data_IF_761948892931
#
_entry.id   IF_761948892931
#
_cell.length_a   1.000
_cell.length_b   1.000
_cell.length_c   1.000
_cell.angle_alpha   90.00
_cell.angle_beta   90.00
_cell.angle_gamma   90.00
#
_symmetry.space_group_name_H-M   'P 1'
#
loop_
_entity.id
_entity.type
_entity.pdbx_description
1 polymer ?
#
# COMPACT_ATOMS: atom_id res chain seq x y z
N UNK A 1 -18.78 69.80 -8.42
CA UNK A 1 -19.64 69.32 -7.76
C UNK A 1 -20.62 68.36 -8.20
N UNK A 2 -20.51 66.97 -8.23
CA UNK A 2 -21.58 65.74 -8.76
C UNK A 2 -20.05 64.81 -7.99
N UNK A 3 -20.59 63.71 -7.29
CA UNK A 3 -22.06 63.49 -6.88
C UNK A 3 -21.49 61.42 -5.94
N UNK A 4 -21.72 61.78 -4.63
CA UNK A 4 -21.94 60.46 -4.34
C UNK A 4 -21.86 59.17 -4.76
N UNK A 5 -20.90 57.94 -4.71
CA UNK A 5 -21.65 56.77 -4.27
C UNK A 5 -20.74 55.53 -3.43
N UNK A 6 -20.31 55.55 -2.29
CA UNK A 6 -20.49 54.71 -1.56
C UNK A 6 -21.10 52.85 -1.67
N UNK A 7 -20.69 52.30 -2.34
CA UNK A 7 -21.05 50.93 -2.66
C UNK A 7 -20.47 50.05 -1.81
N UNK A 8 -20.88 49.82 -0.45
CA UNK A 8 -20.32 48.46 0.77
C UNK A 8 -21.32 47.69 0.20
N UNK A 9 -21.18 46.82 -0.86
CA UNK A 9 -21.46 45.30 -0.33
C UNK A 9 -20.71 44.15 -0.03
N UNK A 10 -21.30 43.22 0.57
CA UNK A 10 -20.66 42.31 1.75
C UNK A 10 -20.82 40.84 0.94
N UNK A 11 -19.98 40.21 0.60
CA UNK A 11 -19.72 38.25 0.23
C UNK A 11 -18.65 38.44 0.60
N UNK A 12 -17.76 37.84 1.59
CA UNK A 12 -17.38 37.03 2.43
C UNK A 12 -17.74 36.27 3.62
N UNK A 13 -19.02 35.39 3.55
CA UNK A 13 -19.48 34.72 4.80
C UNK A 13 -18.97 33.52 4.64
N UNK A 14 -18.14 33.34 5.51
CA UNK A 14 -17.70 32.26 6.02
C UNK A 14 -18.32 31.07 6.38
N UNK A 15 -18.82 29.62 5.57
CA UNK A 15 -19.22 29.19 6.54
C UNK A 15 -19.09 28.37 7.93
N UNK A 16 -19.98 28.25 8.77
CA UNK A 16 -19.74 27.77 10.00
C UNK A 16 -19.20 26.39 10.18
N UNK A 17 -17.92 25.80 10.91
CA UNK A 17 -17.79 24.85 11.24
C UNK A 17 -18.92 23.44 11.63
N UNK A 18 -18.91 22.57 10.77
CA UNK A 18 -19.78 21.68 10.69
C UNK A 18 -19.30 19.87 11.87
N UNK A 19 -19.60 20.02 13.13
CA UNK A 19 -19.35 19.05 13.55
C UNK A 19 -19.78 17.83 13.80
N UNK A 20 -18.77 17.26 12.66
CA UNK A 20 -19.15 15.75 12.03
C UNK A 20 -19.22 14.87 13.43
N UNK A 21 -20.21 14.31 13.94
CA UNK A 21 -19.98 12.97 14.98
C UNK A 21 -19.98 12.04 14.08
N UNK A 22 -18.86 11.03 13.48
CA UNK A 22 -18.67 10.24 13.18
C UNK A 22 -18.66 8.75 14.22
N UNK A 23 -19.76 8.27 14.29
CA UNK A 23 -20.02 6.80 14.93
C UNK A 23 -20.38 6.00 14.08
N UNK A 24 -19.60 5.42 13.41
CA UNK A 24 -19.42 3.93 12.52
C UNK A 24 -18.28 3.06 12.82
N UNK A 25 -19.12 2.40 14.42
CA UNK A 25 -18.55 0.93 14.51
C UNK A 25 -18.58 -0.13 13.04
N UNK A 26 -17.93 -0.12 12.40
CA UNK A 26 -17.49 -1.18 11.69
C UNK A 26 -16.90 -2.23 12.15
N UNK A 27 -17.64 -2.95 12.64
CA UNK A 27 -17.24 -4.56 13.02
C UNK A 27 -17.13 -5.24 12.19
N UNK A 28 -15.58 -4.88 11.78
CA UNK A 28 -15.47 -6.23 10.68
C UNK A 28 -15.00 -7.29 11.30
N UNK A 29 -16.10 -8.47 11.44
CA UNK A 29 -15.78 -10.06 12.04
C UNK A 29 -15.34 -10.70 10.38
N UNK A 30 -14.15 -10.37 10.72
CA UNK A 30 -13.30 -11.28 9.57
C UNK A 30 -13.46 -12.80 10.73
N UNK A 31 -14.39 -13.58 10.12
CA UNK A 31 -14.80 -15.16 10.58
C UNK A 31 -12.92 -15.23 10.61
N UNK A 32 -12.15 -15.86 11.32
CA UNK A 32 -11.07 -16.34 11.59
C UNK A 32 -10.93 -17.87 11.56
N UNK A 33 -11.73 -18.92 10.95
CA UNK A 33 -11.77 -19.87 10.79
C UNK A 33 -10.67 -20.42 10.98
N UNK A 34 -10.86 -21.31 12.96
CA UNK A 34 -9.92 -21.53 13.50
C UNK A 34 -9.55 -22.87 13.80
N UNK A 35 -9.50 -23.30 12.87
CA UNK A 35 -9.00 -25.21 12.65
C UNK A 35 -7.65 -25.10 11.95
N UNK A 36 -7.01 -24.39 11.94
CA UNK A 36 -5.65 -24.71 11.84
C UNK A 36 -4.72 -24.68 12.72
N UNK A 37 -4.01 -25.81 12.80
CA UNK A 37 -3.27 -25.99 13.74
C UNK A 37 -1.68 -25.59 14.28
N UNK A 38 -1.83 -24.13 15.02
CA UNK A 38 -0.97 -23.34 15.55
C UNK A 38 0.21 -23.88 15.95
N UNK A 39 1.64 -23.88 15.43
CA UNK A 39 2.78 -23.96 16.42
C UNK A 39 3.11 -23.04 17.23
N UNK A 40 3.16 -23.35 18.33
CA UNK A 40 3.65 -22.33 19.35
C UNK A 40 4.36 -21.60 19.58
N UNK A 41 4.52 -20.23 19.45
CA UNK A 41 5.24 -18.97 19.04
C UNK A 41 5.86 -18.42 17.43
N UNK A 42 4.39 -19.22 16.88
CA UNK A 42 4.35 -19.04 15.18
C UNK A 42 2.94 -18.22 15.20
N UNK A 43 2.25 -17.83 16.21
CA UNK A 43 1.27 -17.16 16.22
C UNK A 43 1.53 -15.69 15.25
N UNK A 44 0.13 -15.90 14.67
CA UNK A 44 -0.01 -14.24 13.68
C UNK A 44 -0.21 -13.21 14.73
N UNK A 45 0.30 -12.30 15.01
CA UNK A 45 -0.41 -11.21 15.89
C UNK A 45 -1.52 -10.11 15.39
N UNK A 46 -2.52 -10.26 16.54
CA UNK A 46 -3.34 -9.30 16.15
C UNK A 46 -3.10 -7.97 15.41
N UNK A 47 -3.67 -7.58 14.73
CA UNK A 47 -3.75 -6.13 14.59
C UNK A 47 -3.72 -5.05 15.82
N UNK A 48 -3.60 -4.15 16.07
CA UNK A 48 -3.56 -3.61 17.26
C UNK A 48 -5.24 -2.84 16.92
N UNK A 49 -6.17 -2.79 18.70
CA UNK A 49 -7.67 -2.41 18.29
C UNK A 49 -7.46 -0.54 17.78
N UNK A 50 -6.84 0.03 18.41
CA UNK A 50 -6.58 1.50 17.76
C UNK A 50 -5.67 2.23 18.03
N UNK A 51 -4.23 1.54 17.81
CA UNK A 51 -3.09 2.08 18.04
C UNK A 51 -2.22 2.62 16.57
N UNK A 52 -2.83 2.77 15.39
CA UNK A 52 -2.75 3.47 14.06
C UNK A 52 -3.01 4.79 14.18
N UNK A 53 -1.71 5.67 14.51
CA UNK A 53 -1.28 7.00 14.53
C UNK A 53 -0.91 7.51 12.76
N UNK A 54 -1.35 8.72 12.72
CA UNK A 54 -0.42 9.45 11.20
C UNK A 54 0.28 10.78 11.75
N UNK A 55 0.58 10.35 13.40
CA UNK A 55 2.15 11.48 13.71
C UNK A 55 2.84 11.33 13.09
N UNK A 56 3.83 12.03 12.34
CA UNK A 56 5.11 11.63 11.72
C UNK A 56 6.29 11.56 13.33
N UNK A 57 6.78 10.45 12.82
CA UNK A 57 7.53 9.89 14.13
C UNK A 57 8.77 10.76 14.33
N UNK A 58 9.62 10.91 15.72
CA UNK A 58 10.20 11.94 16.17
C UNK A 58 11.58 11.38 15.60
N UNK A 59 12.91 12.24 16.21
CA UNK A 59 14.02 11.73 15.97
C UNK A 59 14.66 10.88 17.22
N UNK A 60 13.99 10.54 18.14
CA UNK A 60 14.25 9.62 18.82
C UNK A 60 13.78 7.76 18.22
N UNK A 61 12.96 7.93 17.62
CA UNK A 61 12.58 6.58 16.93
C UNK A 61 13.69 5.97 15.88
N UNK A 62 14.20 7.17 15.64
CA UNK A 62 15.21 6.97 14.50
C UNK A 62 16.55 6.09 15.22
N UNK A 63 16.80 6.34 16.40
CA UNK A 63 17.84 5.96 16.87
C UNK A 63 18.61 4.47 16.83
N UNK A 64 17.56 3.55 15.88
CA UNK A 64 17.90 2.27 16.00
C UNK A 64 18.47 1.81 14.49
N UNK A 65 19.20 1.53 13.73
CA UNK A 65 19.34 0.76 12.52
C UNK A 65 18.24 -0.11 12.05
N UNK A 66 17.70 0.03 10.88
CA UNK A 66 16.91 -1.04 10.22
C UNK A 66 17.70 -2.35 10.19
N UNK A 67 16.69 -3.46 10.28
CA UNK A 67 17.05 -4.70 10.25
C UNK A 67 17.67 -4.40 8.84
N UNK A 68 18.36 -5.76 8.33
CA UNK A 68 19.19 -5.95 7.10
C UNK A 68 18.04 -7.06 6.44
N UNK A 69 17.91 -6.25 5.08
CA UNK A 69 16.48 -6.85 4.09
C UNK A 69 17.33 -8.70 4.06
N UNK A 70 16.33 -9.78 4.23
CA UNK A 70 16.32 -11.02 4.03
C UNK A 70 16.94 -11.41 2.52
N UNK A 71 17.52 -12.33 2.42
CA UNK A 71 17.92 -12.64 1.29
C UNK A 71 16.99 -13.17 0.18
N UNK A 72 16.32 -13.80 0.96
CA UNK A 72 14.95 -14.74 0.33
C UNK A 72 14.00 -13.66 -0.19
N UNK A 73 14.23 -11.97 -0.11
CA UNK A 73 13.15 -11.19 -0.70
C UNK A 73 14.06 -10.56 -1.86
N UNK A 74 15.04 -11.28 -1.91
CA UNK A 74 15.94 -10.47 -3.32
C UNK A 74 15.43 -11.45 -4.97
N UNK A 75 14.98 -12.63 -4.94
CA UNK A 75 14.66 -13.56 -5.32
C UNK A 75 13.17 -13.78 -5.94
N UNK A 76 12.85 -13.08 -6.88
CA UNK A 76 10.55 -13.11 -6.88
C UNK A 76 10.59 -14.00 -8.25
N UNK A 77 9.45 -14.77 -8.10
CA UNK A 77 8.92 -15.64 -9.00
C UNK A 77 8.79 -15.26 -9.95
N UNK A 78 8.92 -13.60 -10.12
CA UNK A 78 8.69 -12.99 -11.97
C UNK A 78 9.92 -12.79 -12.84
N UNK A 79 11.26 -13.03 -11.71
CA UNK A 79 12.59 -12.51 -12.14
C UNK A 79 13.57 -13.43 -13.12
N UNK A 80 12.52 -14.75 -12.98
CA UNK A 80 13.49 -16.04 -13.75
C UNK A 80 12.66 -15.28 -15.59
N UNK A 81 13.49 -15.96 -16.45
CA UNK A 81 13.40 -15.67 -17.75
C UNK A 81 12.36 -17.08 -18.05
N UNK A 82 11.53 -16.90 -18.70
CA UNK A 82 10.57 -17.73 -19.23
C UNK A 82 11.60 -18.68 -20.07
N UNK A 83 11.42 -20.18 -19.51
CA UNK A 83 12.27 -21.01 -20.65
C UNK A 83 10.94 -21.32 -21.70
N UNK A 84 11.45 -21.01 -22.90
CA UNK A 84 10.41 -20.73 -24.04
C UNK A 84 9.58 -22.20 -23.97
N UNK A 85 9.45 -23.17 -23.20
CA UNK A 85 8.87 -24.86 -23.38
C UNK A 85 7.90 -24.84 -22.14
N UNK A 86 8.18 -23.82 -21.15
CA UNK A 86 6.69 -23.81 -19.86
C UNK A 86 6.02 -22.69 -19.34
N UNK A 87 5.84 -21.84 -20.71
CA UNK A 87 5.32 -20.52 -20.62
C UNK A 87 4.16 -20.35 -19.20
N UNK A 88 3.41 -21.08 -19.06
CA UNK A 88 1.97 -21.28 -17.93
C UNK A 88 3.26 -21.63 -16.89
N UNK A 89 3.55 -22.40 -16.19
CA UNK A 89 4.18 -22.69 -14.53
C UNK A 89 5.20 -21.77 -14.19
N UNK A 90 4.60 -21.30 -13.14
CA UNK A 90 6.00 -20.09 -12.17
C UNK A 90 6.03 -21.51 -11.50
N UNK A 91 7.17 -21.59 -10.69
CA UNK A 91 8.39 -22.78 -9.88
C UNK A 91 7.31 -22.48 -8.47
N UNK A 92 7.55 -23.70 -7.49
CA UNK A 92 7.01 -23.41 -6.27
C UNK A 92 7.32 -22.07 -5.63
N UNK A 93 6.90 -21.50 -4.58
CA UNK A 93 7.10 -20.31 -3.71
C UNK A 93 7.58 -20.80 -2.51
N UNK A 94 9.02 -20.51 -2.04
CA UNK A 94 9.31 -20.40 -0.93
C UNK A 94 8.03 -19.74 0.12
N UNK A 95 7.87 -19.61 1.01
CA UNK A 95 6.90 -19.01 2.09
C UNK A 95 7.31 -17.57 2.29
N UNK A 96 8.37 -17.54 2.42
CA UNK A 96 8.93 -16.23 2.88
C UNK A 96 8.99 -14.81 2.05
N UNK A 97 8.72 -15.52 0.67
CA UNK A 97 7.85 -14.74 -0.36
C UNK A 97 6.97 -14.38 -1.00
N UNK A 98 5.90 -15.22 -0.37
CA UNK A 98 4.63 -14.92 0.08
C UNK A 98 4.07 -13.63 0.95
N UNK A 99 3.09 -12.85 0.28
CA UNK A 99 2.67 -11.76 0.66
C UNK A 99 3.44 -10.41 0.76
N UNK A 100 4.55 -10.32 -0.36
CA UNK A 100 5.45 -9.34 -0.78
C UNK A 100 4.90 -9.05 -1.82
N UNK A 101 5.14 -7.25 -2.24
CA UNK A 101 4.66 -6.69 -2.92
C UNK A 101 6.27 -6.90 -3.69
N UNK A 102 6.49 -7.02 -5.28
CA UNK A 102 6.98 -6.68 -6.10
C UNK A 102 6.96 -5.52 -7.33
N UNK A 103 7.96 -5.11 -7.53
CA UNK A 103 7.81 -3.68 -8.25
C UNK A 103 9.22 -3.96 -9.79
N UNK A 104 8.44 -4.11 -10.57
CA UNK A 104 9.23 -4.01 -11.98
C UNK A 104 10.51 -2.95 -12.30
N UNK A 105 11.42 -2.91 -11.57
CA UNK A 105 12.63 -1.63 -11.67
C UNK A 105 13.01 -2.14 -13.30
N UNK A 106 11.91 -1.59 -14.45
CA UNK A 106 13.02 -1.22 -15.24
C UNK A 106 13.02 -0.01 -15.99
N UNK A 107 13.12 0.87 -16.77
CA UNK A 107 14.31 2.11 -17.07
C UNK A 107 12.94 3.00 -16.73
N UNK A 108 13.16 4.67 -16.51
CA UNK A 108 12.88 5.76 -16.19
C UNK A 108 12.21 6.02 -17.21
N UNK A 109 11.68 5.96 -18.42
CA UNK A 109 11.02 5.96 -19.85
C UNK A 109 9.39 5.37 -19.79
N UNK A 110 8.82 4.32 -18.63
CA UNK A 110 7.87 3.73 -19.24
C UNK A 110 6.83 4.87 -18.07
N UNK A 111 5.56 4.86 -18.99
CA UNK A 111 4.40 5.71 -18.47
C UNK A 111 3.57 4.58 -17.53
N UNK A 112 3.77 3.41 -17.22
CA UNK A 112 2.74 2.01 -16.40
C UNK A 112 4.49 1.28 -15.83
N UNK A 113 3.69 1.42 -14.23
CA UNK A 113 4.20 0.38 -13.17
C UNK A 113 3.76 -0.93 -13.30
N UNK A 114 4.50 -2.09 -13.10
CA UNK A 114 3.60 -3.30 -13.39
C UNK A 114 4.34 -4.20 -11.89
N UNK A 115 3.74 -4.73 -11.29
CA UNK A 115 3.04 -4.77 -9.32
C UNK A 115 2.76 -5.96 -9.43
N UNK A 116 3.64 -6.59 -8.91
CA UNK A 116 3.38 -8.23 -8.40
C UNK A 116 3.36 -9.02 -7.25
N UNK A 117 2.46 -9.63 -6.79
CA UNK A 117 2.07 -10.12 -5.69
C UNK A 117 1.59 -11.67 -5.84
N UNK A 118 2.18 -12.59 -4.61
CA UNK A 118 1.70 -13.84 -4.85
C UNK A 118 1.36 -14.33 -3.02
N UNK A 119 -0.04 -14.98 -3.04
CA UNK A 119 -0.80 -15.39 -2.49
C UNK A 119 -1.24 -16.62 -2.43
N UNK A 120 -1.20 -17.06 -1.00
CA UNK A 120 -1.40 -18.93 -0.86
C UNK A 120 -2.90 -18.83 -0.58
N UNK A 121 -3.63 -19.36 -1.55
CA UNK A 121 -5.44 -20.09 -1.26
C UNK A 121 -5.42 -21.50 -1.70
N UNK A 122 -5.66 -21.49 0.09
CA UNK A 122 -5.81 -23.08 0.10
C UNK A 122 -4.27 -24.04 0.10
N UNK A 123 -4.08 -24.72 -0.51
CA UNK A 123 -2.99 -25.49 -0.91
C UNK A 123 -1.94 -24.73 -2.29
N UNK A 124 -2.68 -24.08 -2.93
CA UNK A 124 -2.74 -23.91 -4.01
C UNK A 124 -1.83 -22.16 -4.19
N UNK A 125 -0.80 -21.48 -4.94
CA UNK A 125 -0.07 -19.96 -4.89
C UNK A 125 -1.20 -19.24 -6.33
N UNK A 126 -1.28 -18.30 -5.96
CA UNK A 126 -1.73 -17.27 -7.04
C UNK A 126 -0.50 -16.32 -6.64
N UNK A 127 -0.04 -15.93 -8.39
CA UNK A 127 0.77 -14.83 -8.44
C UNK A 127 0.23 -13.92 -9.37
N UNK A 128 -0.09 -12.37 -8.96
CA UNK A 128 -1.19 -11.43 -9.53
C UNK A 128 0.29 -10.65 -10.26
N UNK A 129 -0.56 -10.01 -11.51
CA UNK A 129 0.55 -8.76 -11.90
C UNK A 129 -0.88 -7.77 -12.38
N UNK A 130 -0.35 -6.61 -11.82
CA UNK A 130 -1.16 -5.52 -12.10
C UNK A 130 -0.29 -4.28 -12.52
N UNK A 131 -0.87 -4.07 -13.82
CA UNK A 131 0.02 -3.24 -14.71
C UNK A 131 -1.20 -1.84 -14.53
N UNK A 132 -0.50 -1.09 -13.24
CA UNK A 132 -1.35 0.42 -13.47
C UNK A 132 -0.05 1.46 -13.93
N UNK A 133 -1.08 2.36 -15.10
CA UNK A 133 -0.26 3.88 -15.43
C UNK A 133 0.03 4.89 -14.32
N UNK A 134 1.20 5.55 -14.63
CA UNK A 134 1.65 6.10 -14.10
C UNK A 134 1.43 7.81 -14.75
N UNK A 135 1.30 8.54 -14.32
CA UNK A 135 1.48 10.16 -14.92
C UNK A 135 2.23 10.60 -14.49
N UNK A 136 3.17 11.12 -15.51
CA UNK A 136 4.64 11.48 -15.03
C UNK A 136 4.22 13.00 -14.93
N UNK A 137 3.68 13.83 -13.70
CA UNK A 137 3.64 15.31 -13.18
C UNK A 137 4.85 15.91 -14.68
N UNK A 138 4.36 16.33 -15.10
CA UNK A 138 5.18 17.17 -16.04
C UNK A 138 6.28 18.30 -15.19
N UNK A 139 6.86 18.14 -15.51
CA UNK A 139 8.19 19.45 -15.13
C UNK A 139 7.58 20.50 -15.78
N UNK A 140 6.83 21.35 -14.50
CA UNK A 140 6.52 22.70 -15.01
C UNK A 140 7.88 23.39 -14.83
N UNK A 141 8.66 23.28 -15.79
CA UNK A 141 9.94 24.51 -16.36
C UNK A 141 9.55 25.98 -16.36
N UNK A 142 9.63 26.58 -15.44
CA UNK A 142 9.42 28.16 -15.16
C UNK A 142 11.31 28.63 -15.99
#
# INVERSE_FOLDING_TARGET
MFGDMLASDSIYKRPSSVKGKSNSKMSNSYSVNHDEVTVVGFEVPKSPDSSYTNVYPGNEDEARDPPIVPPHLQHSLLSHPASGDTSETLPLPQNAVLNHLYIENREPQRSVVALGFTHRFRSKYVTVVLYKPVQRRGSTSI
#
